data_IF_446358044481
#
_entry.id   IF_446358044481
#
_cell.length_a   1.000
_cell.length_b   1.000
_cell.length_c   1.000
_cell.angle_alpha   90.00
_cell.angle_beta   90.00
_cell.angle_gamma   90.00
#
_symmetry.space_group_name_H-M   'P 1'
#
loop_
_entity.id
_entity.type
_entity.pdbx_description
1 polymer ?
#
# COMPACT_ATOMS: atom_id res chain seq x y z
N UNK A 1 2.58 -8.71 -13.75
CA UNK A 1 2.92 -10.19 -13.63
C UNK A 1 4.38 -10.56 -12.70
N UNK A 2 4.45 -10.29 -11.43
CA UNK A 2 5.37 -10.76 -11.11
C UNK A 2 6.21 -12.20 -10.57
N UNK A 3 6.96 -12.49 -10.89
CA UNK A 3 7.91 -13.40 -11.18
C UNK A 3 8.65 -13.74 -10.50
N UNK A 4 8.68 -14.89 -9.20
CA UNK A 4 9.94 -14.83 -8.41
C UNK A 4 11.39 -15.61 -9.05
N UNK A 5 12.06 -14.95 -8.97
CA UNK A 5 12.85 -16.20 -9.91
C UNK A 5 13.86 -16.78 -9.04
N UNK A 6 13.93 -18.50 -9.02
CA UNK A 6 14.68 -19.64 -7.79
C UNK A 6 16.00 -19.35 -7.91
N UNK A 7 16.86 -18.67 -6.77
CA UNK A 7 17.92 -18.73 -6.39
C UNK A 7 17.93 -19.87 -5.38
N UNK A 8 18.68 -21.42 -5.04
CA UNK A 8 18.92 -22.06 -4.22
C UNK A 8 19.05 -21.72 -2.78
N UNK A 9 18.11 -22.87 -2.04
CA UNK A 9 17.76 -22.89 -0.21
C UNK A 9 17.63 -22.04 0.66
N UNK A 10 16.34 -21.52 0.02
CA UNK A 10 15.11 -21.11 1.06
C UNK A 10 14.25 -20.21 0.47
N UNK A 11 13.40 -20.99 -0.39
CA UNK A 11 12.49 -20.31 -1.64
C UNK A 11 11.35 -19.73 -0.95
N UNK A 12 11.28 -18.37 -0.50
CA UNK A 12 10.33 -17.50 -0.52
C UNK A 12 9.35 -17.79 -1.46
N UNK A 13 8.17 -17.41 -1.65
CA UNK A 13 7.78 -17.89 -2.70
C UNK A 13 6.24 -16.70 -2.43
N UNK A 14 6.37 -15.38 -3.58
CA UNK A 14 5.69 -14.49 -3.69
C UNK A 14 4.33 -14.68 -5.05
N UNK A 15 3.40 -14.49 -4.42
CA UNK A 15 2.42 -15.02 -5.35
C UNK A 15 1.11 -13.51 -5.77
N UNK A 16 0.98 -13.68 -7.11
CA UNK A 16 0.42 -12.71 -7.33
C UNK A 16 -1.01 -12.78 -6.68
N UNK A 17 -1.83 -12.08 -6.47
CA UNK A 17 -3.68 -12.25 -6.43
C UNK A 17 -3.96 -11.00 -7.45
N UNK A 18 -4.92 -11.00 -8.09
CA UNK A 18 -5.21 -10.50 -9.19
C UNK A 18 -7.27 -10.20 -8.81
N UNK A 19 -7.62 -9.69 -7.75
CA UNK A 19 -9.05 -9.82 -7.67
C UNK A 19 -9.43 -8.90 -8.83
N UNK A 20 -10.86 -9.75 -9.72
CA UNK A 20 -12.27 -9.10 -10.09
C UNK A 20 -12.54 -8.59 -9.27
N UNK A 21 -12.88 -6.88 -9.34
CA UNK A 21 -13.85 -5.95 -8.12
C UNK A 21 -15.42 -6.47 -8.11
N UNK A 22 -15.33 -7.10 -9.07
CA UNK A 22 -16.84 -7.83 -9.59
C UNK A 22 -17.29 -9.02 -8.49
N UNK A 23 -16.11 -9.29 -8.06
CA UNK A 23 -16.53 -10.93 -7.38
C UNK A 23 -16.75 -10.18 -5.78
N UNK A 24 -16.67 -8.93 -5.77
CA UNK A 24 -16.98 -8.33 -4.45
C UNK A 24 -18.35 -7.55 -4.50
N UNK A 25 -19.69 -8.43 -3.94
CA UNK A 25 -21.25 -7.52 -3.91
C UNK A 25 -20.69 -6.29 -3.15
N UNK A 26 -20.34 -5.05 -3.66
CA UNK A 26 -20.66 -3.65 -2.83
C UNK A 26 -21.66 -3.18 -3.21
N UNK A 27 -22.48 -2.43 -2.39
CA UNK A 27 -23.96 -1.88 -2.78
C UNK A 27 -23.67 -0.61 -3.94
N UNK A 28 -24.50 -0.53 -4.62
CA UNK A 28 -24.25 -0.02 -5.86
C UNK A 28 -24.38 1.35 -5.52
N UNK A 29 -24.49 1.49 -4.32
CA UNK A 29 -23.58 3.51 -4.28
C UNK A 29 -22.44 3.64 -3.53
N UNK A 30 -22.07 2.23 -2.81
CA UNK A 30 -20.96 2.45 -2.61
C UNK A 30 -19.69 2.75 -3.58
N UNK A 31 -18.90 3.44 -3.76
CA UNK A 31 -17.66 3.03 -4.89
C UNK A 31 -17.07 2.11 -4.94
N UNK A 32 -16.59 1.62 -5.70
CA UNK A 32 -16.03 0.60 -5.84
C UNK A 32 -14.28 0.10 -5.82
N UNK A 33 -13.88 0.89 -5.61
CA UNK A 33 -12.58 1.26 -4.62
C UNK A 33 -12.75 0.54 -3.48
N UNK A 34 -13.96 0.76 -2.55
CA UNK A 34 -13.99 -0.16 -0.97
C UNK A 34 -13.63 -1.91 -1.49
N UNK A 35 -14.05 -2.20 -2.73
CA UNK A 35 -13.45 -3.77 -2.77
C UNK A 35 -12.43 -4.18 -2.58
N UNK A 36 -11.41 -3.20 -2.27
CA UNK A 36 -9.65 -3.92 -2.40
C UNK A 36 -9.69 -4.15 -0.82
N UNK A 37 -10.98 -4.04 0.21
CA UNK A 37 -10.49 -4.28 1.26
C UNK A 37 -10.99 -5.43 1.39
N UNK A 38 -12.41 -6.29 0.60
CA UNK A 38 -12.75 -7.40 1.08
C UNK A 38 -11.55 -8.76 0.05
N UNK A 39 -11.11 -8.33 -1.08
CA UNK A 39 -10.13 -8.87 -1.95
C UNK A 39 -9.09 -8.92 -1.14
N UNK A 40 -8.36 -8.60 -0.03
CA UNK A 40 -7.44 -8.41 0.65
C UNK A 40 -7.37 -9.67 1.74
N UNK A 41 -9.23 -9.51 2.50
CA UNK A 41 -9.47 -10.36 3.69
C UNK A 41 -9.76 -11.59 2.53
N UNK A 42 -9.75 -12.13 1.63
CA UNK A 42 -10.06 -13.08 0.78
C UNK A 42 -8.92 -13.86 0.45
N UNK A 43 -8.12 -12.65 -0.15
CA UNK A 43 -6.27 -13.02 0.24
C UNK A 43 -5.88 -14.28 0.93
N UNK A 44 -5.93 -13.54 2.39
CA UNK A 44 -5.62 -14.06 3.31
C UNK A 44 -6.29 -15.53 3.79
N UNK A 45 -7.71 -15.94 3.30
CA UNK A 45 -7.94 -16.94 2.83
C UNK A 45 -7.60 -17.94 2.07
N UNK A 46 -7.18 -17.47 0.84
CA UNK A 46 -6.63 -18.52 -0.18
C UNK A 46 -4.62 -18.83 0.08
N UNK A 47 -4.40 -17.81 0.75
CA UNK A 47 -3.27 -18.15 1.05
C UNK A 47 -2.55 -17.98 2.41
N UNK A 48 -3.47 -19.29 3.42
CA UNK A 48 -3.21 -19.45 4.90
C UNK A 48 -1.56 -19.33 4.99
N UNK A 49 -0.76 -19.24 4.82
CA UNK A 49 0.72 -19.43 4.85
C UNK A 49 1.78 -18.13 4.71
N UNK A 50 1.36 -17.13 4.06
CA UNK A 50 1.64 -16.30 3.80
C UNK A 50 1.61 -14.91 4.98
N UNK A 51 2.95 -14.43 4.80
CA UNK A 51 3.07 -13.71 6.54
C UNK A 51 2.86 -12.09 6.24
N UNK A 52 2.92 -11.94 4.78
CA UNK A 52 3.05 -10.73 4.32
C UNK A 52 2.12 -10.61 2.88
N UNK A 53 0.71 -9.51 3.53
CA UNK A 53 0.45 -9.36 1.66
C UNK A 53 1.00 -7.47 1.95
N UNK A 54 1.25 -7.83 0.35
CA UNK A 54 1.60 -6.24 0.21
C UNK A 54 0.31 -5.79 -1.45
N UNK A 55 -0.70 -4.96 -0.74
CA UNK A 55 -1.42 -4.39 -1.58
C UNK A 55 -1.19 -3.34 -2.47
N UNK A 56 -1.28 -3.11 -3.88
CA UNK A 56 -0.70 -2.39 -4.46
C UNK A 56 -1.70 -1.79 -5.81
N UNK A 57 -1.98 -0.66 -5.90
CA UNK A 57 -3.57 -0.39 -7.10
C UNK A 57 -2.64 -0.54 -8.35
N UNK A 58 -3.21 -0.87 -8.91
CA UNK A 58 -3.59 -1.46 -10.55
C UNK A 58 -2.16 0.03 -11.83
N UNK A 59 -2.85 1.14 -10.99
CA UNK A 59 -1.75 2.26 -11.74
C UNK A 59 -0.54 2.52 -10.80
N UNK A 60 -0.10 0.89 -10.15
CA UNK A 60 1.48 1.38 -9.87
C UNK A 60 2.39 -0.13 -10.01
N UNK A 61 3.45 0.00 -10.37
CA UNK A 61 4.52 -1.19 -10.87
C UNK A 61 5.35 -1.07 -10.03
N UNK A 62 5.61 -2.39 -10.11
CA UNK A 62 6.96 -2.53 -8.95
C UNK A 62 8.49 -3.03 -9.82
N UNK A 63 8.99 -1.86 -10.13
CA UNK A 63 10.17 -1.76 -10.48
C UNK A 63 11.47 -2.53 -10.54
N UNK A 64 11.33 -2.50 -9.17
CA UNK A 64 12.60 -3.37 -8.57
C UNK A 64 12.77 -4.60 -7.93
N UNK A 65 11.87 -5.80 -8.76
CA UNK A 65 11.09 -7.54 -8.40
C UNK A 65 12.23 -7.86 -8.07
N UNK A 66 13.46 -7.73 -7.83
CA UNK A 66 14.90 -8.53 -6.95
C UNK A 66 14.59 -7.98 -5.39
N UNK A 67 14.19 -7.06 -5.19
CA UNK A 67 13.57 -6.33 -4.03
C UNK A 67 12.58 -7.77 -3.10
N UNK A 68 13.08 -8.27 -1.84
CA UNK A 68 12.01 -8.75 -1.48
C UNK A 68 11.48 -7.34 -0.28
N UNK A 69 10.21 -8.01 0.04
CA UNK A 69 9.61 -6.80 0.81
C UNK A 69 9.88 -7.10 2.40
N UNK A 70 10.20 -8.27 2.98
CA UNK A 70 10.58 -8.36 3.76
C UNK A 70 12.24 -8.25 4.24
N UNK A 71 13.19 -7.75 3.19
CA UNK A 71 14.34 -7.56 3.26
C UNK A 71 14.24 -5.82 2.94
N UNK A 72 13.83 -5.87 1.70
CA UNK A 72 13.27 -3.86 1.94
C UNK A 72 12.90 -3.36 3.24
N UNK A 73 11.54 -3.96 3.63
CA UNK A 73 10.80 -2.85 4.32
C UNK A 73 10.41 -3.67 6.18
N UNK A 74 10.29 -5.01 6.29
CA UNK A 74 9.79 -6.13 7.06
C UNK A 74 10.62 -6.33 7.54
N UNK A 75 11.85 -6.71 7.50
CA UNK A 75 13.14 -7.05 8.77
C UNK A 75 12.79 -6.10 9.89
N UNK A 76 12.88 -6.64 10.79
CA UNK A 76 12.27 -5.62 11.80
C UNK A 76 13.35 -4.70 12.10
N UNK A 77 14.63 -4.38 12.32
CA UNK A 77 15.51 -3.36 12.64
C UNK A 77 15.25 -2.46 10.83
N UNK A 78 14.93 -3.06 9.70
CA UNK A 78 14.84 -1.96 9.32
C UNK A 78 13.75 -1.24 9.30
N UNK A 79 12.80 -2.15 9.48
CA UNK A 79 11.56 -1.19 9.87
C UNK A 79 11.47 -0.08 10.97
N UNK A 80 12.69 0.04 11.55
CA UNK A 80 12.41 0.68 13.12
C UNK A 80 13.13 1.68 12.32
N UNK A 81 13.99 1.32 11.46
CA UNK A 81 15.05 2.52 10.81
C UNK A 81 14.30 3.52 9.99
N UNK A 82 13.37 2.91 9.41
CA UNK A 82 12.06 3.51 8.42
C UNK A 82 10.97 3.90 9.19
N UNK A 83 10.56 3.92 10.46
CA UNK A 83 9.24 4.71 10.98
C UNK A 83 9.82 5.89 11.21
N UNK A 84 8.35 6.55 11.30
CA UNK A 84 8.50 8.08 10.99
C UNK A 84 7.47 7.94 12.15
N UNK A 85 8.19 8.61 13.35
CA UNK A 85 7.26 8.35 14.63
C UNK A 85 7.16 10.44 15.03
N UNK A 86 6.33 10.69 15.95
CA UNK A 86 5.98 11.86 16.65
C UNK A 86 5.24 12.57 15.62
N UNK A 87 4.90 11.96 14.18
CA UNK A 87 4.22 13.08 13.41
C UNK A 87 3.01 12.62 13.60
N UNK A 88 1.78 14.03 13.10
CA UNK A 88 0.58 13.65 12.64
C UNK A 88 0.56 12.31 11.74
N UNK A 89 -0.72 11.55 12.58
CA UNK A 89 -0.93 10.54 11.73
C UNK A 89 -1.73 10.40 10.39
N UNK A 90 -2.02 11.73 10.43
CA UNK A 90 -3.42 12.17 9.00
C UNK A 90 -2.71 13.93 8.90
N UNK A 91 -2.15 14.52 8.22
CA UNK A 91 -1.20 15.77 7.65
C UNK A 91 -2.80 16.34 7.15
N UNK A 92 -2.68 17.59 7.79
CA UNK A 92 -1.57 18.47 8.10
C UNK A 92 -1.93 18.65 9.84
N UNK A 93 -2.95 18.42 10.21
CA UNK A 93 -3.73 19.24 11.62
C UNK A 93 -3.89 17.57 12.93
N UNK A 94 -3.21 16.70 12.58
CA UNK A 94 -4.09 15.71 13.30
C UNK A 94 -3.34 16.07 14.25
N UNK A 95 -4.10 16.16 15.67
CA UNK A 95 -3.44 16.08 17.19
C UNK A 95 -2.90 14.32 17.43
N UNK A 96 -3.54 13.82 16.85
CA UNK A 96 -2.79 12.05 17.08
C UNK A 96 -2.00 11.92 16.50
N UNK A 97 -1.00 11.51 17.04
CA UNK A 97 0.66 11.22 16.33
C UNK A 97 0.71 10.23 16.74
N UNK A 98 1.90 9.63 15.38
CA UNK A 98 2.87 8.02 15.45
C UNK A 98 3.40 7.88 16.84
N UNK A 99 3.23 6.66 17.19
CA UNK A 99 4.07 6.17 18.65
C UNK A 99 5.81 6.06 18.24
N UNK A 100 6.38 6.71 19.29
CA UNK A 100 7.66 6.76 19.16
C UNK A 100 8.71 5.27 19.84
N UNK A 101 7.61 5.21 20.25
CA UNK A 101 7.98 3.51 21.37
C UNK A 101 7.71 1.79 20.73
N UNK A 102 7.56 2.35 19.89
CA UNK A 102 6.80 1.10 18.90
C UNK A 102 7.76 0.09 18.15
N UNK A 103 7.94 -0.77 18.41
CA UNK A 103 8.89 -1.76 17.84
C UNK A 103 8.73 -2.51 16.29
N UNK A 104 9.78 -3.13 15.72
CA UNK A 104 9.48 -3.70 14.25
C UNK A 104 8.33 -4.60 14.46
N UNK A 105 8.63 -5.84 15.15
CA UNK A 105 7.96 -7.08 15.58
C UNK A 105 6.75 -6.69 15.99
N UNK A 106 6.20 -5.75 16.42
CA UNK A 106 4.70 -5.53 16.95
C UNK A 106 4.25 -4.46 15.97
N UNK A 107 4.88 -4.10 14.48
CA UNK A 107 3.74 -3.42 13.37
C UNK A 107 3.37 -4.46 12.77
N UNK A 108 1.80 -4.15 12.48
CA UNK A 108 1.27 -5.11 11.43
C UNK A 108 0.64 -4.18 10.50
N UNK A 109 0.62 -2.99 9.93
CA UNK A 109 0.32 -2.49 8.91
C UNK A 109 0.96 -1.41 8.77
N UNK A 110 1.74 -1.50 7.68
CA UNK A 110 2.57 -0.44 6.89
C UNK A 110 2.18 0.42 6.10
N UNK A 111 2.01 1.45 5.97
CA UNK A 111 1.54 2.29 4.96
C UNK A 111 2.47 3.38 4.92
N UNK A 112 2.04 4.16 4.21
CA UNK A 112 3.13 5.92 3.45
C UNK A 112 2.05 6.87 3.92
N UNK A 113 2.66 8.11 4.00
CA UNK A 113 1.72 9.28 4.29
C UNK A 113 2.13 11.01 2.85
N UNK A 114 0.90 11.61 2.28
CA UNK A 114 1.60 12.67 1.65
C UNK A 114 0.74 13.85 2.61
N UNK A 115 0.66 14.73 1.59
CA UNK A 115 0.58 16.20 1.92
C UNK A 115 -1.28 15.90 2.24
N UNK A 116 -2.27 15.18 1.73
CA UNK A 116 -3.21 15.26 1.90
C UNK A 116 -4.23 14.13 2.70
N UNK A 117 -2.96 12.82 3.03
CA UNK A 117 -3.08 11.84 4.13
C UNK A 117 -2.90 10.78 3.78
N UNK A 118 -3.17 9.42 4.35
CA UNK A 118 -2.98 8.36 3.67
C UNK A 118 -2.76 7.72 2.57
N UNK A 119 -1.23 7.42 2.12
CA UNK A 119 -1.78 6.70 0.73
C UNK A 119 -2.14 5.44 1.16
N UNK A 120 -3.29 5.17 0.98
CA UNK A 120 -4.01 4.14 0.73
C UNK A 120 -3.78 3.36 -0.76
N UNK A 121 -3.66 3.46 -1.57
CA UNK A 121 -2.95 2.75 -2.67
C UNK A 121 -1.78 1.74 -2.98
N UNK A 122 -1.10 1.87 -1.29
CA UNK A 122 0.36 0.97 -1.46
C UNK A 122 0.07 1.08 0.17
N UNK A 123 0.17 -0.29 0.65
CA UNK A 123 0.52 -0.75 2.03
C UNK A 123 0.85 -2.04 2.16
N UNK A 124 1.56 -1.86 3.30
CA UNK A 124 1.66 -3.50 4.13
C UNK A 124 0.93 -4.09 5.07
N UNK A 125 0.49 -5.45 4.99
CA UNK A 125 -0.26 -5.97 6.18
C UNK A 125 0.33 -7.19 6.50
N UNK A 126 0.40 -7.56 7.79
CA UNK A 126 1.09 -8.75 8.23
C UNK A 126 -0.18 -9.36 8.75
N UNK A 127 -0.11 -11.02 7.97
CA UNK A 127 -1.42 -11.86 8.55
C UNK A 127 -1.55 -12.07 9.70
N UNK A 128 -2.35 -12.41 10.44
CA UNK A 128 -3.10 -12.77 11.37
C UNK A 128 -4.14 -11.95 12.40
N UNK A 129 -4.80 -12.38 13.65
CA UNK A 129 -6.20 -12.25 13.76
C UNK A 129 -6.02 -10.61 13.82
N UNK A 130 -5.23 -9.96 14.20
CA UNK A 130 -5.66 -8.49 14.20
C UNK A 130 -5.24 -8.00 12.96
N UNK A 131 -4.97 -8.01 11.99
CA UNK A 131 -5.35 -7.87 10.65
C UNK A 131 -7.12 -8.50 9.82
N UNK A 132 -6.97 -9.27 10.37
CA UNK A 132 -8.87 -9.68 9.97
C UNK A 132 -9.63 -8.41 10.50
N UNK A 133 -9.39 -8.45 12.32
CA UNK A 133 -10.04 -7.57 12.27
C UNK A 133 -10.10 -6.32 12.02
N UNK A 134 -8.92 -5.63 11.71
CA UNK A 134 -8.60 -4.37 11.30
C UNK A 134 -9.67 -4.26 10.06
N UNK A 135 -9.12 -5.27 8.90
CA UNK A 135 -10.15 -5.22 7.84
C UNK A 135 -11.42 -5.19 7.85
N UNK A 136 -12.09 -5.87 8.76
CA UNK A 136 -13.30 -6.15 8.82
C UNK A 136 -13.79 -4.80 9.53
N UNK A 137 -13.07 -4.36 10.30
CA UNK A 137 -13.64 -3.06 11.22
C UNK A 137 -13.51 -1.56 9.65
N UNK A 138 -12.59 -2.06 9.04
CA UNK A 138 -12.53 -0.57 7.95
C UNK A 138 -13.51 -1.07 7.12
N UNK A 139 -14.33 -2.00 6.95
CA UNK A 139 -14.94 -2.43 5.98
C UNK A 139 -16.59 -2.33 6.64
N UNK A 140 -16.50 -1.93 7.64
CA UNK A 140 -17.80 -1.99 8.42
C UNK A 140 -18.49 -1.43 7.75
N UNK A 141 -20.58 -1.81 7.89
CA UNK A 141 -21.27 -1.10 6.90
C UNK A 141 -21.40 0.62 7.20
N UNK A 142 -21.00 0.95 8.72
CA UNK A 142 -21.13 1.85 9.18
C UNK A 142 -20.35 2.98 8.25
N UNK A 143 -19.05 2.58 8.23
CA UNK A 143 -17.92 3.71 7.41
C UNK A 143 -18.33 3.85 6.23
N UNK A 144 -18.80 2.22 5.49
CA UNK A 144 -19.79 2.32 4.40
C UNK A 144 -20.86 3.60 3.58
N UNK A 145 -21.41 3.63 4.90
CA UNK A 145 -22.40 4.31 4.85
C UNK A 145 -22.50 5.97 4.89
N UNK A 146 -20.70 6.41 5.88
CA UNK A 146 -20.42 7.59 5.52
C UNK A 146 -20.49 7.92 4.43
N UNK A 147 -21.52 9.18 3.88
CA UNK A 147 -20.53 9.82 2.77
C UNK A 147 -19.26 10.74 2.34
N UNK A 148 -18.12 9.69 2.87
CA UNK A 148 -16.71 10.96 3.38
C UNK A 148 -16.28 10.80 1.49
N UNK A 149 -16.03 12.02 1.37
CA UNK A 149 -15.43 12.67 0.30
C UNK A 149 -14.51 11.66 -0.38
N UNK A 150 -13.36 10.86 0.38
CA UNK A 150 -12.58 10.00 0.07
C UNK A 150 -12.43 8.78 0.17
N UNK A 151 -14.12 8.35 0.81
CA UNK A 151 -14.75 6.92 0.43
C UNK A 151 -13.68 6.11 2.05
N UNK A 152 -13.24 5.14 1.13
CA UNK A 152 -12.46 4.51 2.25
C UNK A 152 -10.86 4.47 3.03
N UNK A 153 -10.58 5.72 2.54
CA UNK A 153 -9.08 6.73 2.73
C UNK A 153 -9.78 7.37 3.80
N UNK A 154 -10.75 8.41 4.08
CA UNK A 154 -11.46 9.11 4.71
C UNK A 154 -11.69 8.07 6.18
N UNK A 155 -12.32 6.76 5.67
CA UNK A 155 -12.66 5.98 6.49
C UNK A 155 -11.52 5.22 7.55
N UNK A 156 -9.95 4.96 7.30
CA UNK A 156 -9.04 4.17 7.27
C UNK A 156 -8.28 5.43 7.96
N UNK A 157 -8.60 6.69 7.49
CA UNK A 157 -8.42 8.32 8.59
C UNK A 157 -8.39 8.18 9.81
N UNK A 158 -10.23 7.86 9.67
CA UNK A 158 -10.91 7.67 10.67
C UNK A 158 -10.38 7.07 11.87
N UNK A 159 -10.17 5.63 11.12
CA UNK A 159 -10.04 4.65 12.32
C UNK A 159 -8.94 4.62 12.80
N UNK A 160 -7.95 4.87 12.04
CA UNK A 160 -6.47 4.88 13.09
C UNK A 160 -6.35 6.52 13.87
N UNK A 161 -7.14 7.51 13.69
CA UNK A 161 -7.12 8.73 14.84
C UNK A 161 -8.12 8.29 16.45
N UNK A 162 -9.22 7.45 15.82
CA UNK A 162 -9.93 7.34 17.12
C UNK A 162 -9.79 5.88 17.56
N UNK A 163 -8.92 4.64 17.01
CA UNK A 163 -8.80 2.88 17.97
C UNK A 163 -6.82 3.64 17.93
N UNK A 164 -6.63 3.66 19.28
CA UNK A 164 -5.54 4.04 19.33
C UNK A 164 -4.58 2.23 19.32
N UNK A 165 -5.42 1.42 19.70
CA UNK A 165 -5.57 0.03 19.61
C UNK A 165 -4.68 -0.48 17.97
N UNK A 166 -5.10 -0.04 16.99
CA UNK A 166 -5.06 -0.03 15.36
C UNK A 166 -3.95 0.86 15.64
N UNK A 167 -3.52 2.21 16.26
CA UNK A 167 -2.31 2.71 15.83
C UNK A 167 -1.34 2.65 16.22
N UNK A 168 -1.41 1.30 17.61
CA UNK A 168 -0.47 0.69 18.19
C UNK A 168 0.17 -0.39 17.03
N UNK A 169 -0.53 -0.42 16.01
CA UNK A 169 -0.40 -1.71 15.08
C UNK A 169 0.41 -0.97 13.99
N UNK A 170 0.38 0.32 13.52
CA UNK A 170 0.75 0.99 12.31
C UNK A 170 1.97 1.48 12.16
N UNK A 171 2.80 1.73 10.98
CA UNK A 171 4.16 2.38 11.07
C UNK A 171 3.76 3.01 9.76
N UNK A 172 4.59 4.15 10.03
CA UNK A 172 4.46 5.21 8.72
C UNK A 172 6.35 5.09 8.33
N UNK A 173 5.82 5.46 6.89
CA UNK A 173 7.50 4.95 6.57
C UNK A 173 7.64 6.05 5.35
N UNK A 174 8.84 6.09 4.67
CA UNK A 174 9.01 7.47 3.42
C UNK A 174 8.26 6.80 2.20
N UNK A 175 7.73 7.83 1.69
CA UNK A 175 6.28 7.58 0.46
C UNK A 175 7.31 7.17 -0.21
N UNK A 176 8.44 7.20 -1.29
CA UNK A 176 9.56 6.68 -1.38
C UNK A 176 9.91 5.24 -1.35
N UNK A 177 9.51 4.58 -0.16
CA UNK A 177 9.65 3.23 0.10
C UNK A 177 9.44 2.20 -0.46
N UNK A 178 7.77 2.51 -0.97
CA UNK A 178 6.76 1.71 -1.75
C UNK A 178 5.56 2.22 -1.78
N UNK A 179 6.32 3.75 -2.49
CA UNK A 179 5.06 4.57 -3.32
C UNK A 179 5.28 5.48 -3.71
N UNK A 180 6.43 5.65 -4.80
CA UNK A 180 7.18 6.94 -5.45
C UNK A 180 6.27 7.54 -6.22
N UNK A 181 6.35 8.59 -6.45
CA UNK A 181 4.88 9.41 -7.79
C UNK A 181 6.00 9.36 -8.95
N UNK A 182 5.02 8.97 -9.89
CA UNK A 182 5.90 9.44 -11.11
C UNK A 182 5.49 10.95 -11.22
N UNK A 183 4.70 11.40 -10.88
CA UNK A 183 4.62 13.11 -11.11
C UNK A 183 4.09 13.21 -9.97
N UNK A 184 4.46 14.45 -9.21
CA UNK A 184 3.57 14.93 -8.22
C UNK A 184 3.00 16.32 -8.84
N UNK A 185 1.42 15.51 -8.86
CA UNK A 185 0.45 16.74 -9.39
C UNK A 185 -0.23 18.05 -8.35
N UNK A 186 0.07 17.65 -7.35
CA UNK A 186 0.11 18.78 -5.72
C UNK A 186 1.24 20.08 -6.29
N UNK A 187 2.14 19.06 -6.20
CA UNK A 187 3.52 19.67 -6.00
C UNK A 187 4.06 20.12 -4.61
N UNK A 188 3.53 19.07 -3.75
CA UNK A 188 3.20 19.35 -2.31
C UNK A 188 4.31 18.17 -2.02
N UNK A 189 4.75 17.15 -2.30
CA UNK A 189 4.96 16.00 -2.04
C UNK A 189 6.45 15.72 -2.37
N UNK A 190 7.43 16.59 -1.62
CA UNK A 190 8.43 16.76 -2.00
C UNK A 190 9.33 16.43 -1.57
N UNK A 191 10.26 15.41 -2.75
CA UNK A 191 11.16 14.32 -2.66
C UNK A 191 10.31 12.67 -2.24
N UNK A 192 9.00 12.26 -2.97
CA UNK A 192 7.83 11.64 -3.21
C UNK A 192 8.11 11.37 -4.49
N UNK A 193 8.84 11.85 -5.53
CA UNK A 193 9.14 11.60 -7.07
C UNK A 193 10.21 10.29 -6.91
N UNK A 194 9.47 9.57 -7.83
CA UNK A 194 10.00 8.63 -8.21
C UNK A 194 11.92 8.77 -8.60
N UNK A 195 13.04 7.48 -8.37
CA UNK A 195 14.32 7.71 -8.96
C UNK A 195 14.49 6.43 -9.22
N UNK A 196 15.44 6.19 -10.80
CA UNK A 196 15.84 4.66 -10.61
C UNK A 196 16.40 3.76 -9.36
N UNK A 197 15.88 2.66 -9.48
CA UNK A 197 16.41 2.25 -8.57
C UNK A 197 14.90 1.63 -7.50
N UNK A 198 14.18 2.97 -7.24
CA UNK A 198 13.16 2.60 -6.81
C UNK A 198 12.46 1.29 -6.28
N UNK A 199 11.68 1.10 -5.41
CA UNK A 199 10.97 -0.28 -5.41
C UNK A 199 9.79 -0.16 -6.20
N UNK A 200 8.94 0.64 -6.14
CA UNK A 200 7.30 0.96 -6.54
C UNK A 200 7.74 2.73 -7.24
N UNK A 201 6.70 2.37 -8.92
CA UNK A 201 6.17 3.81 -8.93
C UNK A 201 4.86 3.92 -9.28
N UNK A 202 4.09 4.50 -8.36
CA UNK A 202 2.57 5.24 -8.77
C UNK A 202 2.42 6.10 -10.15
N UNK A 203 1.43 6.21 -10.50
CA UNK A 203 0.85 6.90 -11.51
C UNK A 203 -0.01 7.26 -10.93
N UNK A 204 -0.32 7.68 -9.86
CA UNK A 204 -1.71 8.44 -9.26
C UNK A 204 -1.89 9.74 -9.88
N UNK A 205 -3.29 9.46 -10.09
CA UNK A 205 -3.85 11.62 -10.61
C UNK A 205 -3.25 10.95 -12.30
N UNK A 206 -2.66 10.15 -12.85
CA UNK A 206 -2.73 10.09 -14.41
C UNK A 206 -4.00 9.99 -15.62
N UNK A 207 -4.96 9.87 -14.50
CA UNK A 207 -6.77 10.31 -15.35
C UNK A 207 -6.76 11.35 -15.22
N UNK A 208 -6.69 12.37 -14.16
CA UNK A 208 -6.97 13.52 -14.00
C UNK A 208 -6.64 14.56 -15.31
N UNK A 209 -5.71 14.35 -16.05
CA UNK A 209 -5.85 15.21 -17.22
C UNK A 209 -6.06 14.76 -18.39
N UNK A 210 -7.23 15.57 -19.29
CA UNK A 210 -8.05 14.94 -20.26
C UNK A 210 -6.52 14.91 -21.51
N UNK A 211 -5.62 14.89 -21.29
CA UNK A 211 -4.19 14.72 -22.16
C UNK A 211 -3.57 13.60 -22.18
N UNK A 212 -3.54 13.03 -20.77
CA UNK A 212 -3.03 11.77 -20.67
C UNK A 212 -3.86 11.17 -20.92
N UNK A 213 -3.41 9.27 -20.79
CA UNK A 213 -3.80 8.17 -20.41
C UNK A 213 -2.75 7.65 -19.59
N UNK A 214 -3.35 7.03 -18.32
CA UNK A 214 -2.67 6.25 -17.62
C UNK A 214 -1.83 4.71 -18.39
N UNK A 215 -2.42 4.47 -19.03
CA UNK A 215 -1.86 4.06 -20.55
C UNK A 215 -0.58 4.03 -20.63
N UNK A 216 -0.40 5.08 -21.54
CA UNK A 216 0.44 5.97 -22.67
C UNK A 216 1.44 6.64 -21.30
N UNK A 217 1.39 6.78 -19.99
CA UNK A 217 2.32 7.12 -19.11
C UNK A 217 3.17 6.04 -18.91
N UNK A 218 2.12 4.81 -18.35
CA UNK A 218 2.74 3.74 -17.79
C UNK A 218 3.89 2.86 -19.30
N UNK A 219 3.29 3.12 -20.22
CA UNK A 219 3.88 2.39 -21.46
C UNK A 219 5.64 1.97 -21.25
N UNK A 220 6.37 3.18 -21.46
CA UNK A 220 8.01 3.13 -20.87
C UNK A 220 8.28 2.25 -19.85
N UNK A 221 8.07 2.38 -18.97
CA UNK A 221 8.45 1.47 -17.82
C UNK A 221 7.51 0.27 -17.72
N UNK A 222 6.82 -0.35 -18.39
CA UNK A 222 6.41 -1.69 -18.84
C UNK A 222 7.23 -2.48 -19.90
N UNK A 223 8.11 -1.51 -21.13
CA UNK A 223 8.94 -1.88 -21.61
C UNK A 223 10.30 -1.91 -20.93
N UNK A 224 10.57 -1.28 -20.25
CA UNK A 224 12.06 -1.10 -18.68
C UNK A 224 11.99 -2.72 -18.52
N UNK A 225 10.63 -3.15 -17.80
CA UNK A 225 10.74 -4.03 -16.74
C UNK A 225 10.82 -5.54 -17.97
N UNK A 226 10.39 -5.56 -18.90
CA UNK A 226 10.10 -6.63 -19.98
C UNK A 226 12.03 -6.56 -20.56
N UNK A 227 12.60 -5.17 -21.20
CA UNK A 227 13.45 -5.16 -21.31
C UNK A 227 14.79 -6.09 -20.61
N UNK A 228 14.21 -6.43 -18.60
CA UNK A 228 15.26 -6.18 -17.75
C UNK A 228 14.88 -7.84 -17.34
N UNK A 229 13.80 -8.57 -17.62
CA UNK A 229 13.14 -9.94 -17.71
C UNK A 229 13.86 -10.67 -19.27
N UNK A 230 14.63 -10.27 -19.89
CA UNK A 230 15.07 -10.73 -20.80
C UNK A 230 16.75 -10.84 -20.82
N UNK A 231 17.11 -10.07 -20.01
CA UNK A 231 18.49 -9.82 -19.61
C UNK A 231 19.29 -10.76 -18.49
N UNK A 232 18.52 -11.16 -17.87
CA UNK A 232 18.52 -11.61 -16.29
C UNK A 232 18.30 -13.59 -16.90
N UNK A 233 18.02 -13.59 -18.01
CA UNK A 233 18.08 -15.40 -18.69
C UNK A 233 18.81 -16.21 -18.41
#
# INVERSE_FOLDING_TARGET
MWQSRRTGKNMRRSTTFFPNENDYPIEKTTPKSWARIPAIRHAMTLYPYTTYFFYLDYRALIMNPELSIEEHIMDTKRLEDLMITDVPVVPPDSVIKTFSHLKGDRIDFVITQDKEGLVHNSFIIRRGEWAKYFLDAWFDPLYRSYNFQKGEQHALEHIVQWHGTILAKLALIPQRTMASLYKDHSGKNVGATYKEGDFVISFEGCDKEKTSSCEHEMAPFFKALESQSETGG
#
